data_IF_919486872441
#
_entry.id   IF_919486872441
#
_cell.length_a   1.000
_cell.length_b   1.000
_cell.length_c   1.000
_cell.angle_alpha   90.00
_cell.angle_beta   90.00
_cell.angle_gamma   90.00
#
_symmetry.space_group_name_H-M   'P 1'
#
loop_
_entity.id
_entity.type
_entity.pdbx_description
1 polymer ?
#
# COMPACT_ATOMS: atom_id res chain seq x y z
N UNK A 1 -13.71 7.77 22.30
CA UNK A 1 -12.47 7.58 22.45
C UNK A 1 -11.75 7.82 20.97
N UNK A 2 -11.41 9.03 20.64
CA UNK A 2 -10.49 10.08 20.51
C UNK A 2 -9.34 9.27 19.73
N UNK A 3 -9.46 8.49 18.74
CA UNK A 3 -8.30 7.68 18.12
C UNK A 3 -7.69 9.05 17.39
N UNK A 4 -6.36 9.43 17.66
CA UNK A 4 -5.46 10.72 17.65
C UNK A 4 -4.59 10.73 16.34
N UNK A 5 -5.00 12.56 16.28
CA UNK A 5 -4.42 12.87 15.14
C UNK A 5 -3.78 11.86 13.90
N UNK A 6 -4.05 10.95 12.68
CA UNK A 6 -3.22 11.05 11.64
C UNK A 6 -2.39 11.82 11.30
N UNK A 7 -0.99 11.41 11.44
CA UNK A 7 0.14 12.22 10.91
C UNK A 7 -0.03 12.84 9.88
N UNK A 8 0.19 14.14 9.63
CA UNK A 8 -0.11 14.95 8.08
C UNK A 8 0.45 14.21 7.24
N UNK A 9 1.72 13.37 6.97
CA UNK A 9 2.23 12.73 5.48
C UNK A 9 1.41 11.54 5.54
N UNK A 10 1.13 10.98 6.41
CA UNK A 10 0.50 9.61 6.29
C UNK A 10 -0.95 9.95 5.64
N UNK A 11 -1.59 11.07 6.20
CA UNK A 11 -3.03 11.38 5.47
C UNK A 11 -2.38 11.78 4.03
N UNK A 12 -1.87 12.49 3.72
CA UNK A 12 -1.60 12.72 2.40
C UNK A 12 -1.18 11.31 1.46
N UNK A 13 0.09 10.92 2.26
CA UNK A 13 0.01 9.30 1.40
C UNK A 13 -1.58 8.52 0.95
N UNK A 14 -2.12 8.83 2.11
CA UNK A 14 -3.37 7.85 1.95
C UNK A 14 -4.31 8.59 0.80
N UNK A 15 -4.24 9.90 0.88
CA UNK A 15 -5.33 10.79 -0.32
C UNK A 15 -4.15 10.46 -1.03
N UNK A 16 -3.71 10.79 -1.93
CA UNK A 16 -2.79 10.41 -2.76
C UNK A 16 -3.27 9.07 -3.41
N UNK A 17 -2.96 7.97 -2.76
CA UNK A 17 -3.35 6.66 -2.99
C UNK A 17 -4.81 6.64 -3.34
N UNK A 18 -5.39 6.67 -2.53
CA UNK A 18 -6.62 6.87 -3.10
C UNK A 18 -6.95 7.63 -4.43
N UNK A 19 -6.73 8.80 -4.59
CA UNK A 19 -7.09 9.43 -6.03
C UNK A 19 -6.46 8.84 -7.14
N UNK A 20 -5.44 7.83 -7.07
CA UNK A 20 -4.60 7.07 -7.80
C UNK A 20 -5.38 5.78 -8.34
N UNK A 21 -6.01 5.40 -7.53
CA UNK A 21 -6.55 3.93 -7.53
C UNK A 21 -7.62 3.67 -8.64
N UNK A 22 -8.47 4.79 -8.73
CA UNK A 22 -8.92 4.27 -10.30
C UNK A 22 -8.17 4.12 -11.22
N UNK A 23 -7.32 4.71 -11.31
CA UNK A 23 -6.22 4.85 -12.76
C UNK A 23 -5.76 3.47 -12.38
N UNK A 24 -5.17 3.32 -11.57
CA UNK A 24 -4.24 2.19 -11.48
C UNK A 24 -4.92 0.41 -11.58
N UNK A 25 -6.66 0.71 -11.30
CA UNK A 25 -7.70 -0.43 -11.23
C UNK A 25 -8.04 -0.73 -12.60
N UNK A 26 -8.17 0.33 -13.67
CA UNK A 26 -8.21 0.41 -15.17
C UNK A 26 -7.58 0.08 -15.91
N UNK A 27 -6.16 0.05 -15.34
CA UNK A 27 -5.35 -0.69 -16.46
C UNK A 27 -5.32 -2.66 -16.50
N UNK A 28 -5.52 -2.76 -17.86
CA UNK A 28 -5.36 -3.81 -18.36
C UNK A 28 -4.39 -5.24 -18.22
N UNK A 29 -3.20 -4.14 -17.63
CA UNK A 29 -1.68 -5.24 -17.20
C UNK A 29 -1.57 -5.07 -16.19
N UNK A 30 -2.41 -4.60 -15.25
CA UNK A 30 -2.66 -5.14 -13.61
C UNK A 30 -2.73 -6.20 -13.32
N UNK A 31 -2.28 -7.19 -12.39
CA UNK A 31 -2.18 -8.27 -12.06
C UNK A 31 -3.36 -8.99 -11.38
N UNK A 32 -3.70 -9.57 -11.73
CA UNK A 32 -5.73 -9.90 -11.03
C UNK A 32 -5.08 -10.65 -9.45
N UNK A 33 -4.26 -11.40 -9.39
CA UNK A 33 -4.41 -12.42 -9.06
C UNK A 33 -2.69 -12.67 -7.65
N UNK A 34 -2.00 -11.73 -7.79
CA UNK A 34 -0.88 -11.17 -6.82
C UNK A 34 -0.93 -10.25 -6.29
N UNK A 35 -0.76 -10.02 -5.04
CA UNK A 35 -0.73 -8.99 -4.14
C UNK A 35 0.09 -7.19 -4.69
N UNK A 36 -0.48 -6.39 -4.64
CA UNK A 36 -0.33 -5.17 -5.27
C UNK A 36 -1.09 -4.12 -4.20
N UNK A 37 -0.37 -2.83 -4.14
CA UNK A 37 -1.05 -1.87 -3.18
C UNK A 37 -2.01 -1.07 -4.11
N UNK A 38 -2.57 -0.47 -3.55
CA UNK A 38 -4.54 0.44 -4.23
C UNK A 38 -3.83 1.19 -5.92
N UNK A 39 -2.34 1.94 -5.25
CA UNK A 39 -2.19 2.54 -6.98
C UNK A 39 -0.32 2.86 -6.46
N UNK A 40 0.62 3.21 -7.43
CA UNK A 40 1.53 3.38 -7.47
C UNK A 40 2.99 2.72 -6.91
N UNK A 41 3.87 3.22 -7.12
CA UNK A 41 5.31 2.35 -7.07
C UNK A 41 5.55 1.59 -5.84
N UNK A 42 5.40 -0.02 -6.16
CA UNK A 42 5.73 -0.65 -5.07
C UNK A 42 6.74 -1.26 -4.85
N UNK A 43 7.69 -1.92 -3.88
CA UNK A 43 9.17 -2.47 -3.99
C UNK A 43 8.96 -4.03 -3.00
N UNK A 44 9.99 -3.60 -2.29
CA UNK A 44 10.70 -4.41 -1.19
C UNK A 44 9.07 -4.92 -0.11
N UNK A 45 9.15 -6.05 0.05
CA UNK A 45 8.39 -6.47 1.37
C UNK A 45 8.92 -6.27 2.32
N UNK A 46 8.14 -6.21 3.62
CA UNK A 46 8.60 -5.75 4.68
C UNK A 46 8.15 -6.34 5.79
N UNK A 47 8.69 -6.84 6.91
CA UNK A 47 8.29 -7.33 8.00
C UNK A 47 7.00 -8.43 7.58
N UNK A 48 7.19 -9.71 7.01
CA UNK A 48 6.21 -10.43 6.88
C UNK A 48 5.49 -11.39 8.56
N UNK A 49 4.94 -11.12 9.00
CA UNK A 49 4.50 -12.25 10.30
C UNK A 49 2.82 -12.73 10.16
N UNK A 50 2.39 -13.82 11.10
CA UNK A 50 1.23 -13.66 11.70
C UNK A 50 1.08 -13.31 12.64
N UNK A 51 0.30 -12.91 13.33
CA UNK A 51 0.34 -12.11 14.79
C UNK A 51 -1.42 -12.12 14.71
N UNK A 52 -2.20 -12.59 15.85
CA UNK A 52 -3.57 -12.50 16.11
C UNK A 52 -4.36 -13.23 14.95
N UNK A 53 -4.23 -14.47 14.20
CA UNK A 53 -5.11 -15.07 13.54
C UNK A 53 -4.83 -14.17 12.22
N UNK A 54 -4.05 -13.32 11.77
CA UNK A 54 -3.33 -12.69 10.52
C UNK A 54 -2.53 -12.86 10.29
N UNK A 55 -2.30 -13.15 8.84
CA UNK A 55 -0.71 -12.85 7.96
C UNK A 55 -0.52 -11.16 7.79
N UNK A 56 0.34 -10.61 8.41
CA UNK A 56 0.90 -9.11 7.95
C UNK A 56 1.67 -9.10 6.54
N UNK A 57 1.67 -8.81 5.66
CA UNK A 57 2.64 -8.06 4.82
C UNK A 57 2.79 -6.33 5.27
N UNK A 58 3.83 -6.25 4.99
CA UNK A 58 4.33 -4.45 5.06
C UNK A 58 4.80 -4.16 3.37
N UNK A 59 5.19 -3.56 2.89
CA UNK A 59 5.83 -3.41 1.65
C UNK A 59 6.34 -1.89 1.46
N UNK A 60 7.40 -1.63 0.91
CA UNK A 60 8.01 -0.37 0.15
C UNK A 60 6.61 0.70 -0.73
N UNK A 61 6.16 1.56 -0.18
CA UNK A 61 5.68 2.68 -1.75
C UNK A 61 6.13 3.68 -1.43
N UNK A 62 5.79 4.43 -2.76
CA UNK A 62 5.85 5.61 -3.07
C UNK A 62 4.60 6.06 -3.27
N UNK A 63 3.96 6.89 -2.51
CA UNK A 63 2.19 6.86 -2.65
C UNK A 63 2.10 8.13 -3.66
N UNK A 64 2.88 9.09 -4.46
CA UNK A 64 3.07 10.02 -5.12
C UNK A 64 3.64 9.72 -6.44
N UNK A 65 4.01 8.62 -6.91
CA UNK A 65 4.46 8.31 -8.45
C UNK A 65 4.86 6.64 -8.66
N UNK A 66 5.04 6.51 -9.78
CA UNK A 66 5.72 5.32 -10.25
C UNK A 66 6.86 4.86 -10.98
N UNK A 67 7.22 6.33 -10.85
CA UNK A 67 8.43 5.62 -11.39
C UNK A 67 9.75 5.99 -10.16
N UNK A 68 10.46 4.89 -10.41
CA UNK A 68 11.53 4.29 -9.59
C UNK A 68 12.51 5.24 -10.12
N UNK A 69 12.99 5.80 -11.19
CA UNK A 69 14.04 6.71 -11.32
C UNK A 69 13.97 8.31 -11.11
N UNK A 70 12.41 8.47 -9.96
CA UNK A 70 12.23 9.99 -9.74
C UNK A 70 13.03 10.11 -8.72
N UNK A 71 14.18 11.23 -8.51
CA UNK A 71 14.99 11.84 -7.85
C UNK A 71 14.53 11.84 -5.84
N UNK A 72 12.90 12.13 -6.17
CA UNK A 72 12.67 12.54 -5.10
C UNK A 72 11.27 11.39 -4.81
N UNK A 73 12.15 10.64 -4.58
CA UNK A 73 11.15 9.05 -4.09
C UNK A 73 10.90 9.02 -2.30
N UNK A 74 9.66 8.71 -2.27
CA UNK A 74 8.98 8.74 -0.68
C UNK A 74 8.72 7.86 -0.04
N UNK A 75 9.46 6.74 0.07
CA UNK A 75 9.18 5.79 0.73
C UNK A 75 8.70 5.61 2.17
N UNK A 76 7.14 5.13 1.91
CA UNK A 76 6.48 5.02 3.37
C UNK A 76 6.40 2.95 3.16
N UNK A 77 5.92 2.49 4.48
CA UNK A 77 5.93 1.01 4.61
C UNK A 77 4.30 1.49 4.38
N UNK A 78 3.52 0.48 3.19
CA UNK A 78 2.30 0.03 3.04
C UNK A 78 1.73 -0.88 4.15
N UNK A 79 0.58 -1.18 4.54
CA UNK A 79 0.59 -2.22 5.20
C UNK A 79 -0.94 -2.98 4.23
N UNK A 80 -1.14 -4.49 4.62
CA UNK A 80 -1.99 -5.14 4.28
C UNK A 80 -2.48 -6.54 5.34
N UNK A 81 -3.21 -7.01 5.58
CA UNK A 81 -3.72 -8.32 6.18
C UNK A 81 -3.88 -9.18 5.56
N UNK A 82 -4.14 -10.38 5.56
CA UNK A 82 -4.99 -11.66 4.88
C UNK A 82 -5.22 -12.90 5.55
N UNK A 83 -6.31 -13.80 5.97
CA UNK A 83 -6.45 -14.87 6.72
C UNK A 83 -5.76 -16.39 6.14
N UNK A 84 -5.45 -16.04 4.52
CA UNK A 84 -5.35 -16.59 3.55
C UNK A 84 -4.01 -16.83 2.63
N UNK A 85 -3.57 -15.73 2.77
CA UNK A 85 -2.28 -15.23 1.67
C UNK A 85 -2.96 -15.14 0.57
N UNK A 86 -3.70 -14.84 0.08
CA UNK A 86 -4.70 -15.02 -1.54
C UNK A 86 -5.56 -13.39 -1.00
N UNK A 87 -6.00 -13.36 -0.56
CA UNK A 87 -7.55 -12.26 0.03
C UNK A 87 -6.77 -11.26 0.99
N UNK A 88 -6.50 -10.00 0.65
CA UNK A 88 -5.90 -8.79 1.11
C UNK A 88 -6.80 -7.82 1.87
N UNK A 89 -6.75 -7.46 2.77
CA UNK A 89 -7.14 -6.10 3.32
C UNK A 89 -6.21 -4.96 3.30
N UNK A 90 -6.14 -4.01 2.74
CA UNK A 90 -5.11 -3.32 2.64
C UNK A 90 -5.34 -1.83 4.12
N UNK A 91 -4.64 -1.81 5.11
CA UNK A 91 -4.56 -1.13 6.30
C UNK A 91 -4.12 0.41 6.31
N UNK A 92 -4.03 1.00 6.92
CA UNK A 92 -3.66 2.78 6.94
C UNK A 92 -1.91 1.63 7.99
#
# INVERSE_FOLDING_TARGET
>A
MTHGSTHLAVRRAMEALEAAAAEATSDSARPAFHFRPPACLMSDPNGPIHHRDWYHLFYQIDPFGTDFSDPELHWYWGHARSHDLVRWEHLP
#
